data_IF_680224791729
#
_entry.id   IF_680224791729
#
_cell.length_a   1.000
_cell.length_b   1.000
_cell.length_c   1.000
_cell.angle_alpha   90.00
_cell.angle_beta   90.00
_cell.angle_gamma   90.00
#
_symmetry.space_group_name_H-M   'P 1'
#
loop_
_entity.id
_entity.type
_entity.pdbx_description
1 polymer ?
#
# COMPACT_ATOMS: atom_id res chain seq x y z
N UNK A 1 -1.60 -51.87 -15.45
CA UNK A 1 -2.18 -51.09 -14.92
C UNK A 1 -3.61 -51.58 -14.48
N UNK A 2 -4.03 -51.08 -13.21
CA UNK A 2 -4.82 -51.20 -12.51
C UNK A 2 -5.87 -49.97 -12.91
N UNK A 3 -6.89 -50.23 -13.04
CA UNK A 3 -8.71 -49.61 -13.60
C UNK A 3 -8.72 -47.79 -12.15
N UNK A 4 -7.88 -47.88 -11.47
CA UNK A 4 -7.88 -46.95 -10.21
C UNK A 4 -6.35 -46.24 -10.58
N UNK A 5 -5.40 -46.61 -10.52
CA UNK A 5 -4.39 -45.69 -11.20
C UNK A 5 -4.78 -44.77 -12.56
N UNK A 6 -5.59 -45.29 -13.64
CA UNK A 6 -5.90 -44.55 -14.75
C UNK A 6 -6.90 -42.86 -14.08
N UNK A 7 -7.47 -43.94 -13.20
CA UNK A 7 -8.66 -42.69 -12.35
C UNK A 7 -7.84 -41.90 -12.00
N UNK A 8 -7.07 -41.93 -11.21
CA UNK A 8 -6.55 -41.16 -9.92
C UNK A 8 -5.51 -40.28 -11.80
N UNK A 9 -4.88 -40.73 -12.12
CA UNK A 9 -4.20 -39.67 -13.24
C UNK A 9 -5.28 -38.86 -14.20
N UNK A 10 -6.32 -39.36 -14.61
CA UNK A 10 -7.66 -38.36 -14.84
C UNK A 10 -7.79 -37.30 -14.03
N UNK A 11 -8.16 -37.57 -13.01
CA UNK A 11 -8.49 -36.85 -11.64
C UNK A 11 -7.48 -35.95 -11.55
N UNK A 12 -6.07 -35.92 -11.32
CA UNK A 12 -5.23 -35.08 -11.29
C UNK A 12 -4.95 -34.35 -12.93
N UNK A 13 -5.05 -34.76 -13.50
CA UNK A 13 -5.19 -34.01 -14.91
C UNK A 13 -6.36 -32.60 -14.84
N UNK A 14 -7.60 -33.25 -14.56
CA UNK A 14 -8.48 -32.41 -14.22
C UNK A 14 -8.27 -31.22 -13.33
N UNK A 15 -7.58 -31.94 -11.85
CA UNK A 15 -7.60 -30.61 -11.38
C UNK A 15 -6.26 -29.91 -11.81
N UNK A 16 -4.77 -30.17 -12.52
CA UNK A 16 -4.45 -29.37 -12.98
C UNK A 16 -5.32 -28.22 -14.07
N UNK A 17 -5.92 -29.19 -14.84
CA UNK A 17 -6.52 -27.84 -15.68
C UNK A 17 -7.25 -26.74 -15.28
N UNK A 18 -7.96 -26.66 -14.05
CA UNK A 18 -8.52 -25.96 -12.87
C UNK A 18 -7.92 -25.09 -12.10
N UNK A 19 -6.54 -25.57 -11.69
CA UNK A 19 -6.02 -24.71 -11.11
C UNK A 19 -5.01 -24.04 -12.36
N UNK A 20 -4.46 -24.55 -13.57
CA UNK A 20 -4.27 -23.60 -14.55
C UNK A 20 -5.00 -22.69 -14.88
N UNK A 21 -6.52 -23.22 -14.95
CA UNK A 21 -7.68 -22.01 -15.39
C UNK A 21 -7.78 -20.94 -14.51
N UNK A 22 -7.82 -20.71 -12.61
CA UNK A 22 -7.86 -20.30 -12.01
C UNK A 22 -6.65 -19.68 -12.11
N UNK A 23 -5.26 -19.19 -12.28
CA UNK A 23 -3.92 -18.56 -12.23
C UNK A 23 -4.24 -17.85 -13.45
N UNK A 24 -4.66 -18.51 -14.72
CA UNK A 24 -4.53 -17.82 -16.10
C UNK A 24 -5.70 -16.56 -15.57
N UNK A 25 -6.54 -16.47 -14.96
CA UNK A 25 -7.48 -15.46 -14.49
C UNK A 25 -7.40 -14.64 -13.59
N UNK A 26 -6.45 -15.09 -12.46
CA UNK A 26 -5.67 -14.24 -11.50
C UNK A 26 -4.79 -13.14 -12.65
N UNK A 27 -4.10 -14.46 -13.01
CA UNK A 27 -3.07 -13.17 -14.11
C UNK A 27 -3.58 -11.93 -15.04
N UNK A 28 -4.85 -12.53 -15.28
CA UNK A 28 -5.41 -11.48 -16.45
C UNK A 28 -6.37 -10.20 -15.58
N UNK A 29 -6.90 -10.70 -14.24
CA UNK A 29 -6.96 -9.54 -13.29
C UNK A 29 -6.02 -8.80 -12.87
N UNK A 30 -5.21 -9.26 -12.53
CA UNK A 30 -4.09 -8.62 -12.42
C UNK A 30 -3.29 -7.43 -12.79
N UNK A 31 -3.30 -8.34 -14.42
CA UNK A 31 -2.89 -7.13 -15.59
C UNK A 31 -4.16 -5.98 -15.60
N UNK A 32 -5.23 -6.46 -15.38
CA UNK A 32 -6.43 -5.69 -15.94
C UNK A 32 -5.78 -4.37 -15.06
N UNK A 33 -6.15 -5.01 -13.60
CA UNK A 33 -5.73 -4.31 -12.45
C UNK A 33 -4.70 -2.94 -13.10
N UNK A 34 -3.67 -3.40 -13.32
CA UNK A 34 -1.65 -2.46 -13.59
C UNK A 34 -2.60 -2.22 -14.20
N UNK A 35 -3.19 -2.29 -15.58
CA UNK A 35 -3.62 -1.23 -16.25
C UNK A 35 -4.50 0.02 -16.13
N UNK A 36 -4.94 -0.44 -15.40
CA UNK A 36 -6.22 0.37 -14.89
C UNK A 36 -5.87 1.38 -13.74
N UNK A 37 -4.45 0.80 -13.06
CA UNK A 37 -3.92 2.11 -12.68
C UNK A 37 -2.76 3.33 -13.00
N UNK A 38 -2.24 2.12 -14.23
CA UNK A 38 -1.00 2.51 -14.94
C UNK A 38 -1.13 4.39 -14.60
N UNK A 39 -2.17 4.63 -15.43
CA UNK A 39 -1.79 6.07 -15.54
C UNK A 39 -1.67 7.00 -14.35
N UNK A 40 -2.52 6.68 -13.02
CA UNK A 40 -1.88 7.28 -12.08
C UNK A 40 -0.58 6.96 -11.09
N UNK A 41 -0.61 5.30 -11.32
CA UNK A 41 0.73 5.50 -10.97
C UNK A 41 2.10 5.57 -11.34
N UNK A 42 1.93 6.07 -12.62
CA UNK A 42 3.26 6.89 -13.34
C UNK A 42 2.96 8.32 -12.73
N UNK A 43 1.79 9.22 -12.59
CA UNK A 43 1.34 10.42 -12.12
C UNK A 43 2.22 10.86 -11.02
N UNK A 44 2.27 9.89 -10.22
CA UNK A 44 2.55 9.34 -8.29
C UNK A 44 3.80 9.75 -8.51
N UNK A 45 4.77 8.73 -9.58
CA UNK A 45 5.65 9.08 -9.50
C UNK A 45 6.75 10.31 -10.24
N UNK A 46 5.91 10.82 -11.19
CA UNK A 46 6.55 11.54 -12.35
C UNK A 46 6.64 12.78 -11.37
N UNK A 47 5.32 13.39 -10.71
CA UNK A 47 4.81 14.71 -10.18
C UNK A 47 5.69 15.01 -8.87
N UNK A 48 5.92 16.12 -8.39
CA UNK A 48 6.32 16.81 -7.04
C UNK A 48 6.56 15.89 -6.00
N UNK A 49 4.82 15.64 -6.25
CA UNK A 49 4.09 16.12 -4.67
C UNK A 49 4.83 14.63 -3.68
N UNK A 50 5.05 13.23 -4.26
CA UNK A 50 5.45 12.07 -3.66
C UNK A 50 7.18 12.80 -3.27
N UNK A 51 8.12 13.00 -4.05
CA UNK A 51 9.25 13.30 -3.83
C UNK A 51 8.91 14.58 -1.91
N UNK A 52 7.60 15.44 -2.63
CA UNK A 52 7.37 16.75 -1.57
C UNK A 52 7.21 16.20 -0.30
N UNK A 53 6.17 15.66 -0.39
CA UNK A 53 5.78 14.57 0.85
C UNK A 53 7.15 13.85 1.58
N UNK A 54 7.99 12.95 0.76
CA UNK A 54 9.25 12.40 1.36
C UNK A 54 9.83 13.15 2.25
N UNK A 55 10.29 14.30 1.39
CA UNK A 55 11.28 15.43 2.07
C UNK A 55 10.90 16.23 3.65
N UNK A 56 9.19 16.88 3.43
CA UNK A 56 8.27 16.99 4.49
C UNK A 56 8.24 15.72 5.83
N UNK A 57 8.21 14.12 5.05
CA UNK A 57 7.80 13.73 6.31
C UNK A 57 9.58 13.45 7.06
N UNK A 58 10.51 13.22 6.36
CA UNK A 58 11.84 13.03 6.89
C UNK A 58 12.07 14.09 7.77
N UNK A 59 11.79 15.40 7.42
CA UNK A 59 11.85 16.48 8.06
C UNK A 59 11.45 16.66 9.38
N UNK A 60 10.12 16.11 9.62
CA UNK A 60 9.21 16.35 10.79
C UNK A 60 9.26 15.26 11.70
N UNK A 61 9.99 13.99 10.81
CA UNK A 61 10.36 12.80 11.55
C UNK A 61 11.59 13.30 12.44
N UNK A 62 12.80 14.05 11.85
CA UNK A 62 14.15 14.57 12.87
C UNK A 62 13.94 15.15 13.64
N UNK A 63 12.84 16.22 13.41
CA UNK A 63 12.20 17.14 14.53
C UNK A 63 11.55 16.40 15.83
N UNK A 64 11.23 15.52 16.08
CA UNK A 64 10.55 14.31 16.33
C UNK A 64 11.46 13.25 16.74
N UNK A 65 12.84 13.30 16.47
CA UNK A 65 13.80 12.32 17.01
C UNK A 65 13.32 10.75 16.61
N UNK A 66 12.58 11.20 15.57
CA UNK A 66 12.05 10.10 14.85
C UNK A 66 12.36 9.42 13.82
N UNK A 67 12.80 8.37 13.33
CA UNK A 67 13.10 7.62 11.27
C UNK A 67 12.32 7.65 11.18
N UNK A 68 11.56 8.23 9.78
CA UNK A 68 11.00 8.10 9.00
C UNK A 68 11.67 6.50 7.96
N UNK A 69 10.81 5.24 7.35
CA UNK A 69 11.65 4.75 6.39
C UNK A 69 10.38 5.26 5.68
N UNK A 70 11.26 5.01 4.15
CA UNK A 70 10.51 5.33 2.95
C UNK A 70 10.70 4.33 1.99
N UNK A 71 9.68 3.90 0.81
CA UNK A 71 10.33 2.72 0.24
C UNK A 71 9.66 2.90 -0.91
N UNK A 72 9.46 2.89 -2.32
CA UNK A 72 8.64 1.86 -3.51
C UNK A 72 8.35 0.40 -2.92
N UNK A 73 6.94 0.25 -3.32
CA UNK A 73 6.74 -1.45 -3.30
C UNK A 73 6.12 -1.09 -4.30
N UNK A 74 6.19 -1.71 -5.43
CA UNK A 74 5.85 -1.74 -6.86
C UNK A 74 5.28 -0.19 -7.17
N UNK A 75 4.00 0.27 -7.17
CA UNK A 75 3.72 1.38 -7.40
C UNK A 75 3.60 2.43 -6.58
N UNK A 76 3.00 1.77 -4.95
CA UNK A 76 3.10 2.43 -3.68
C UNK A 76 3.86 2.89 -3.41
N UNK A 77 3.66 4.18 -2.77
CA UNK A 77 4.12 4.72 -1.48
C UNK A 77 4.20 4.95 -0.50
N UNK A 78 5.20 3.63 0.33
CA UNK A 78 5.09 3.63 1.35
C UNK A 78 6.32 4.51 2.29
N UNK A 79 5.62 5.05 3.71
CA UNK A 79 6.42 5.54 4.47
C UNK A 79 6.09 5.21 5.50
N UNK A 80 6.85 4.84 7.17
CA UNK A 80 6.69 4.23 7.95
C UNK A 80 7.62 4.73 9.15
N UNK A 81 6.87 5.12 10.14
CA UNK A 81 7.82 5.54 11.43
C UNK A 81 6.94 4.68 12.50
N UNK A 82 7.51 4.42 13.53
CA UNK A 82 7.04 3.41 14.29
C UNK A 82 6.04 2.73 14.16
N UNK A 83 4.79 2.28 14.83
CA UNK A 83 4.13 1.56 14.45
C UNK A 83 3.17 2.33 13.26
N UNK A 84 3.06 3.26 12.91
CA UNK A 84 2.61 3.90 11.69
C UNK A 84 2.77 3.70 10.50
N UNK A 85 2.29 3.14 9.25
CA UNK A 85 2.36 3.37 8.19
C UNK A 85 1.27 4.65 7.48
N UNK A 86 1.61 5.33 6.61
CA UNK A 86 1.26 5.94 5.51
C UNK A 86 1.65 5.04 4.03
N UNK A 87 0.72 4.96 3.42
CA UNK A 87 0.88 4.53 1.56
C UNK A 87 0.29 5.47 0.65
N UNK A 88 0.63 5.58 -0.27
CA UNK A 88 0.04 6.80 -1.39
C UNK A 88 -0.19 4.85 -2.30
N UNK A 89 -1.47 5.04 -2.52
CA UNK A 89 -1.71 3.70 -3.74
C UNK A 89 -2.39 4.15 -4.59
N UNK A 90 -2.20 3.80 -6.11
CA UNK A 90 -2.61 4.35 -7.21
C UNK A 90 -4.13 3.33 -7.07
N UNK A 91 -4.82 4.26 -7.62
CA UNK A 91 -6.21 3.33 -7.88
C UNK A 91 -6.16 3.77 -9.50
N UNK A 92 -8.18 3.32 -9.86
CA UNK A 92 -8.34 3.95 -11.38
C UNK A 92 -8.81 4.89 -11.41
N UNK A 93 -9.39 5.64 -10.03
CA UNK A 93 -9.80 7.08 -10.21
C UNK A 93 -8.58 7.99 -9.58
N UNK A 94 -7.80 7.49 -9.15
CA UNK A 94 -6.89 8.62 -8.60
C UNK A 94 -5.78 7.60 -7.33
N UNK A 95 -5.05 8.68 -6.88
CA UNK A 95 -4.22 8.47 -5.63
C UNK A 95 -4.98 8.55 -4.27
N UNK A 96 -4.84 7.08 -3.70
CA UNK A 96 -5.64 7.28 -2.18
C UNK A 96 -4.37 7.09 -1.24
N UNK A 97 -4.31 8.39 -0.11
CA UNK A 97 -3.90 7.84 1.16
C UNK A 97 -4.21 7.14 1.94
N UNK A 98 -3.73 6.22 2.58
CA UNK A 98 -3.94 5.24 3.51
C UNK A 98 -3.09 5.17 4.55
N UNK A 99 -3.99 5.32 5.98
CA UNK A 99 -3.12 5.02 7.10
C UNK A 99 -3.21 4.30 7.98
N UNK A 100 -2.12 3.49 8.39
CA UNK A 100 -2.09 2.16 8.68
C UNK A 100 -1.39 1.88 10.18
N UNK A 101 -2.19 1.61 11.24
CA UNK A 101 -1.92 1.87 12.78
C UNK A 101 -1.88 0.12 12.90
N UNK A 102 -0.24 -0.22 13.68
CA UNK A 102 -0.49 -1.55 13.79
C UNK A 102 -1.04 -2.36 13.39
N UNK A 103 -0.86 -2.47 11.87
CA UNK A 103 -1.14 -3.03 10.46
C UNK A 103 -3.09 -3.19 10.14
N UNK A 104 -3.22 -2.28 11.15
CA UNK A 104 -4.62 -2.14 11.07
C UNK A 104 -4.62 -0.58 10.00
N UNK A 105 -5.55 -0.61 8.69
CA UNK A 105 -5.99 0.36 8.49
C UNK A 105 -6.95 1.10 9.25
N UNK A 106 -6.66 2.74 9.39
CA UNK A 106 -7.55 3.47 10.00
C UNK A 106 -8.75 4.47 9.58
N UNK A 107 -7.77 5.10 8.15
CA UNK A 107 -8.06 5.84 7.62
C UNK A 107 -7.82 5.58 6.05
N UNK A 108 -8.69 6.10 5.28
CA UNK A 108 -8.65 6.33 3.84
C UNK A 108 -9.06 7.45 3.09
N UNK A 109 -8.00 8.38 2.33
CA UNK A 109 -9.06 9.71 1.57
C UNK A 109 -7.84 9.43 0.14
N UNK A 110 -8.82 10.47 -0.49
CA UNK A 110 -7.92 10.77 -1.64
C UNK A 110 -6.93 11.69 -1.38
N UNK A 111 -6.36 11.95 -2.42
CA UNK A 111 -4.97 12.52 -2.76
C UNK A 111 -4.68 13.68 -4.26
N UNK A 112 -5.22 14.86 -3.79
CA UNK A 112 -4.48 15.17 -4.74
C UNK A 112 -3.33 15.63 -5.43
N UNK A 113 -2.81 15.17 -6.42
CA UNK A 113 -1.51 15.25 -6.70
C UNK A 113 -0.44 16.72 -7.43
N UNK A 114 -1.47 17.55 -7.75
CA UNK A 114 -1.52 18.87 -7.68
C UNK A 114 -1.28 19.81 -6.67
N UNK A 115 -1.45 19.10 -5.60
CA UNK A 115 -2.29 19.76 -3.94
C UNK A 115 -0.73 20.18 -3.73
N UNK A 116 -0.70 20.20 -2.35
CA UNK A 116 0.59 20.58 -1.37
C UNK A 116 0.56 19.33 -0.60
N UNK A 117 1.74 18.85 -0.33
CA UNK A 117 1.97 17.32 0.49
C UNK A 117 1.85 18.15 2.23
N UNK A 118 1.72 19.06 2.87
CA UNK A 118 1.99 19.34 3.71
C UNK A 118 0.79 18.99 4.69
N UNK A 119 -0.30 19.50 4.05
CA UNK A 119 -1.46 19.06 5.17
C UNK A 119 -1.41 17.77 5.19
N UNK A 120 -1.03 16.91 4.33
CA UNK A 120 -1.10 15.08 4.34
C UNK A 120 -0.09 14.92 5.56
N UNK A 121 1.43 15.44 5.29
CA UNK A 121 2.54 14.98 6.07
C UNK A 121 2.37 15.66 7.86
N UNK A 122 1.41 16.68 8.09
CA UNK A 122 0.57 17.45 9.08
C UNK A 122 -0.22 16.22 9.74
N UNK A 123 -1.06 16.00 9.09
CA UNK A 123 -1.93 14.42 9.61
C UNK A 123 -1.25 13.80 9.96
N UNK A 124 -0.54 13.06 9.10
CA UNK A 124 0.15 12.12 9.48
C UNK A 124 1.30 11.96 10.88
N UNK A 125 1.53 13.32 10.90
CA UNK A 125 2.36 13.49 12.38
C UNK A 125 1.26 13.34 13.68
N UNK A 126 0.04 14.22 13.33
CA UNK A 126 -0.45 14.41 14.37
C UNK A 126 -1.02 12.97 15.08
N UNK A 127 -1.76 12.17 13.95
CA UNK A 127 -1.60 10.68 14.35
C UNK A 127 -0.69 10.11 14.97
N UNK A 128 0.53 10.22 14.89
CA UNK A 128 1.43 9.72 15.71
C UNK A 128 1.73 10.16 16.86
N UNK A 129 1.53 11.87 16.83
CA UNK A 129 1.90 12.47 18.15
C UNK A 129 0.56 12.19 18.90
N UNK A 130 -0.33 11.65 18.26
CA UNK A 130 -2.02 11.36 19.42
C UNK A 130 -1.55 10.08 19.83
N UNK A 131 -0.77 9.32 19.43
CA UNK A 131 -0.62 7.96 19.98
C UNK A 131 0.30 8.05 21.08
N UNK A 132 1.29 8.95 20.52
CA UNK A 132 2.40 8.77 21.88
C UNK A 132 2.20 9.71 22.91
N UNK A 133 0.79 10.38 23.18
CA UNK A 133 -0.12 10.82 24.17
C UNK A 133 -0.83 9.85 24.83
N UNK A 134 -1.47 9.24 24.41
CA UNK A 134 -2.30 8.41 24.83
C UNK A 134 -1.51 6.66 25.60
N UNK A 135 0.02 6.64 24.57
CA UNK A 135 0.13 6.05 25.44
C UNK A 135 1.28 6.36 26.96
N UNK A 136 1.72 7.18 27.25
CA UNK A 136 1.94 8.29 27.96
C UNK A 136 1.08 8.16 29.47
N UNK A 137 -0.44 8.46 28.72
CA UNK A 137 -1.44 8.50 29.83
C UNK A 137 -1.86 7.18 30.33
N UNK A 138 -1.48 5.85 29.53
CA UNK A 138 -2.24 5.05 30.10
C UNK A 138 -0.94 4.56 31.22
N UNK A 139 0.79 5.08 30.96
CA UNK A 139 1.40 4.41 31.98
C UNK A 139 1.56 5.36 33.04
N UNK A 140 0.73 6.41 33.57
CA UNK A 140 0.35 6.72 34.42
C UNK A 140 -0.62 6.01 35.06
#
# INVERSE_FOLDING_TARGET
>A
MSFLDNLENNLKALEGRDEGLDDSRKRDNERDRRLAIAPWAERLKREPYAEALMRLATLAGRQRRMKVNLAWIETTLRLEARDHRLELQPTPDGVVAVFVRDTKEVRRAPVDLAGDPQGLTDEWMAAIDQAAEIAQNQDE
#
